data_IF_147185326648
#
_entry.id   IF_147185326648
#
_cell.length_a   1.000
_cell.length_b   1.000
_cell.length_c   1.000
_cell.angle_alpha   90.00
_cell.angle_beta   90.00
_cell.angle_gamma   90.00
#
_symmetry.space_group_name_H-M   'P 1'
#
loop_
_entity.id
_entity.type
_entity.pdbx_description
1 polymer ?
#
# COMPACT_ATOMS: atom_id res chain seq x y z
N UNK A 1 1.74 -5.55 21.66
CA UNK A 1 2.95 -5.39 20.64
C UNK A 1 3.09 -4.30 21.20
N UNK A 2 4.99 -4.13 21.40
CA UNK A 2 5.76 -3.02 22.52
C UNK A 2 6.04 -1.98 20.93
N UNK A 3 5.83 -0.46 21.46
CA UNK A 3 6.93 0.37 20.20
C UNK A 3 6.42 1.62 21.20
N UNK A 4 7.24 2.68 20.98
CA UNK A 4 7.73 3.57 21.55
C UNK A 4 6.29 4.60 21.63
N UNK A 5 6.00 5.74 22.26
CA UNK A 5 4.61 6.44 22.59
C UNK A 5 5.48 7.90 22.17
N UNK A 6 4.82 8.54 21.34
CA UNK A 6 5.09 9.98 21.75
C UNK A 6 6.46 9.96 20.47
N UNK A 7 6.79 8.88 19.79
CA UNK A 7 7.55 8.71 18.26
C UNK A 7 7.35 8.25 17.35
N UNK A 8 7.74 8.41 16.19
CA UNK A 8 7.40 7.94 15.04
C UNK A 8 8.42 6.71 14.48
N UNK A 9 7.58 5.35 14.43
CA UNK A 9 7.53 4.36 14.19
C UNK A 9 7.82 4.32 12.52
N UNK A 10 9.04 4.67 11.44
CA UNK A 10 8.41 4.80 10.32
C UNK A 10 9.55 3.80 9.22
N UNK A 11 9.09 3.62 7.80
CA UNK A 11 9.93 3.00 6.82
C UNK A 11 10.54 4.65 6.39
N UNK A 12 11.51 3.86 5.75
CA UNK A 12 12.44 5.08 5.07
C UNK A 12 12.15 4.82 3.60
N UNK A 13 12.77 5.57 2.73
CA UNK A 13 13.07 5.84 1.20
C UNK A 13 11.83 6.09 0.43
N UNK A 14 10.38 6.39 1.07
CA UNK A 14 9.25 7.01 0.75
C UNK A 14 9.03 8.11 -0.08
N UNK A 15 10.32 8.90 -0.18
CA UNK A 15 10.72 10.17 -0.62
C UNK A 15 10.85 10.02 -2.23
N UNK A 16 11.34 8.27 -2.49
CA UNK A 16 11.51 8.25 -4.02
C UNK A 16 9.91 8.19 -4.93
N UNK A 17 8.83 7.89 -4.19
CA UNK A 17 7.93 7.71 -5.12
C UNK A 17 7.34 8.84 -4.96
N UNK A 18 7.84 10.04 -4.70
CA UNK A 18 6.49 10.74 -4.37
C UNK A 18 6.41 11.31 -5.68
N UNK A 19 6.97 11.50 -7.14
CA UNK A 19 6.35 11.74 -8.76
C UNK A 19 5.06 10.96 -8.82
N UNK A 20 5.01 9.71 -8.19
CA UNK A 20 4.14 8.62 -8.60
C UNK A 20 2.48 9.20 -8.48
N UNK A 21 2.47 10.31 -9.25
CA UNK A 21 1.07 11.12 -9.27
C UNK A 21 0.10 10.61 -10.19
N UNK A 22 -1.35 9.92 -8.94
CA UNK A 22 -2.71 9.93 -10.04
C UNK A 22 -2.67 10.85 -10.94
N UNK A 23 -2.63 10.37 -12.24
CA UNK A 23 -3.20 11.88 -13.23
C UNK A 23 -4.18 12.45 -13.43
N UNK A 24 -5.85 11.56 -13.05
CA UNK A 24 -6.77 12.27 -13.12
C UNK A 24 -7.57 10.70 -12.59
N UNK A 25 -9.15 10.71 -12.13
CA UNK A 25 -9.74 9.55 -12.15
C UNK A 25 -9.78 9.21 -10.79
N UNK A 26 -9.99 7.80 -10.75
CA UNK A 26 -10.17 6.81 -9.70
C UNK A 26 -9.05 6.15 -9.73
N UNK A 27 -8.29 6.68 -10.00
CA UNK A 27 -7.03 5.36 -10.38
C UNK A 27 -5.99 5.29 -9.21
N UNK A 28 -6.51 5.64 -7.54
CA UNK A 28 -5.62 6.14 -6.89
C UNK A 28 -5.37 4.46 -6.24
N UNK A 29 -6.25 3.28 -6.22
CA UNK A 29 -6.06 2.05 -6.06
C UNK A 29 -4.60 1.36 -6.82
N UNK A 30 -4.74 1.87 -8.24
CA UNK A 30 -3.18 0.99 -8.61
C UNK A 30 -2.23 1.81 -8.26
N UNK A 31 -2.73 3.47 -8.84
CA UNK A 31 -1.42 4.31 -7.76
C UNK A 31 -0.41 4.04 -6.73
N UNK A 32 -1.74 3.48 -5.46
CA UNK A 32 -1.08 2.69 -4.43
C UNK A 32 -0.59 1.60 -4.40
N UNK A 33 -1.04 0.87 -5.14
CA UNK A 33 -0.69 -0.57 -5.17
C UNK A 33 0.60 -0.65 -5.94
N UNK A 34 0.96 0.12 -6.95
CA UNK A 34 2.35 0.53 -7.81
C UNK A 34 3.38 0.56 -6.89
N UNK A 35 2.79 1.97 -6.19
CA UNK A 35 4.28 2.42 -4.82
C UNK A 35 4.32 1.08 -3.89
N UNK A 36 3.33 0.03 -3.39
CA UNK A 36 3.96 -0.74 -2.41
C UNK A 36 4.47 -2.10 -3.14
N UNK A 37 3.97 -2.16 -4.49
CA UNK A 37 4.93 -3.41 -5.33
C UNK A 37 6.07 -2.64 -5.22
N UNK A 38 6.44 -1.33 -5.41
CA UNK A 38 7.91 -0.90 -5.81
C UNK A 38 8.53 -1.02 -4.63
N UNK A 39 8.48 -0.31 -3.39
CA UNK A 39 8.72 0.00 -2.24
C UNK A 39 8.77 -1.69 -1.54
N UNK A 40 8.07 -2.63 -1.66
CA UNK A 40 8.14 -4.22 -2.12
C UNK A 40 9.18 -5.15 -2.80
N UNK A 41 9.87 -4.32 -3.95
CA UNK A 41 11.25 -4.62 -4.75
C UNK A 41 12.37 -3.83 -4.26
N UNK A 42 11.93 -2.68 -3.74
CA UNK A 42 13.55 -1.86 -3.77
C UNK A 42 13.85 -2.20 -2.17
N UNK A 43 13.28 -2.39 -1.17
CA UNK A 43 13.34 -2.20 0.48
C UNK A 43 13.04 -3.62 0.76
N UNK A 44 13.01 -4.99 0.22
CA UNK A 44 12.50 -5.98 0.70
C UNK A 44 12.93 -7.52 -0.04
N UNK A 45 11.65 -7.46 -1.54
CA UNK A 45 12.46 -8.55 -1.88
C UNK A 45 12.19 -8.81 -3.54
N UNK A 46 13.78 -8.09 -4.25
CA UNK A 46 13.42 -8.14 -5.79
C UNK A 46 12.19 -8.73 -6.44
N UNK A 47 12.10 -10.02 -6.01
CA UNK A 47 11.62 -10.67 -6.83
C UNK A 47 10.15 -10.77 -6.54
N UNK A 48 9.56 -9.94 -5.37
CA UNK A 48 8.44 -9.47 -5.83
C UNK A 48 7.24 -8.88 -6.74
N UNK A 49 8.15 -8.86 -8.06
CA UNK A 49 8.06 -8.45 -9.29
C UNK A 49 8.36 -9.40 -10.21
N UNK A 50 7.59 -8.96 -11.62
CA UNK A 50 8.58 -9.83 -12.56
C UNK A 50 9.63 -9.24 -13.18
N UNK A 51 10.82 -9.47 -13.75
CA UNK A 51 11.56 -9.31 -14.93
C UNK A 51 11.50 -7.84 -15.75
N UNK A 52 11.53 -7.06 -16.24
CA UNK A 52 11.20 -6.21 -17.21
C UNK A 52 9.50 -5.41 -17.14
N UNK A 53 8.92 -5.17 -15.53
CA UNK A 53 8.04 -4.36 -15.33
C UNK A 53 8.46 -3.35 -14.80
N UNK A 54 9.33 -3.43 -14.25
CA UNK A 54 10.07 -2.39 -13.61
C UNK A 54 11.72 -2.78 -12.98
N UNK A 55 12.57 -1.80 -13.36
CA UNK A 55 14.13 -2.00 -12.50
C UNK A 55 13.95 -1.81 -11.22
N UNK A 56 14.42 -2.00 -10.36
CA UNK A 56 14.62 -1.78 -9.10
C UNK A 56 15.65 -0.92 -8.95
N UNK A 57 14.99 0.18 -7.87
CA UNK A 57 15.67 1.82 -7.17
C UNK A 57 15.49 2.46 -8.90
N UNK A 58 14.42 2.24 -9.97
CA UNK A 58 14.22 3.12 -10.89
C UNK A 58 13.08 3.85 -10.61
N UNK A 59 13.18 5.18 -11.21
CA UNK A 59 11.93 6.19 -11.28
C UNK A 59 10.32 5.53 -11.88
N UNK A 60 10.60 4.52 -12.63
CA UNK A 60 9.55 4.60 -14.05
C UNK A 60 8.98 3.61 -13.01
N UNK A 61 7.55 4.11 -13.84
CA UNK A 61 6.06 3.29 -12.89
C UNK A 61 5.15 2.87 -13.73
N UNK A 62 5.45 3.48 -15.19
CA UNK A 62 4.73 3.36 -16.45
C UNK A 62 3.97 1.97 -17.12
N UNK A 63 5.06 1.06 -16.90
CA UNK A 63 4.67 -0.38 -17.18
C UNK A 63 4.28 -1.24 -16.15
N UNK A 64 4.60 -1.04 -15.13
CA UNK A 64 4.07 -1.85 -13.47
C UNK A 64 2.29 -1.17 -13.93
N UNK A 65 2.24 0.25 -14.07
CA UNK A 65 1.07 0.42 -13.70
C UNK A 65 0.31 0.38 -14.78
N UNK A 66 0.48 0.17 -15.93
CA UNK A 66 -0.16 -0.53 -17.10
C UNK A 66 -0.25 -2.14 -17.02
N UNK A 67 0.67 -2.93 -15.95
CA UNK A 67 0.17 -4.28 -15.76
C UNK A 67 -0.95 -4.16 -14.91
N UNK A 68 -0.62 -3.43 -13.98
CA UNK A 68 -1.66 -3.34 -12.78
C UNK A 68 -3.03 -3.03 -13.01
N UNK A 69 -3.31 -1.78 -14.12
CA UNK A 69 -4.49 -1.20 -14.43
C UNK A 69 -5.27 -1.89 -14.30
N UNK A 70 -5.40 -2.82 -15.27
CA UNK A 70 -6.65 -4.00 -15.96
C UNK A 70 -7.01 -4.59 -15.03
N UNK A 71 -6.21 -5.23 -14.31
CA UNK A 71 -6.37 -6.43 -13.10
C UNK A 71 -7.21 -5.77 -11.37
N UNK A 72 -6.73 -4.20 -11.15
CA UNK A 72 -7.12 -3.97 -9.64
C UNK A 72 -8.56 -2.44 -10.35
N UNK A 73 -8.40 -2.10 -11.93
CA UNK A 73 -9.30 -0.83 -11.85
C UNK A 73 -9.26 -1.44 -13.30
N UNK A 74 -10.19 -2.09 -13.62
CA UNK A 74 -10.47 -2.43 -15.38
C UNK A 74 -11.35 -1.22 -15.87
N UNK A 75 -11.91 -0.94 -15.08
CA UNK A 75 -13.48 0.80 -15.40
C UNK A 75 -12.60 1.80 -14.33
N UNK A 76 -12.30 2.74 -14.74
CA UNK A 76 -12.31 4.05 -14.07
C UNK A 76 -13.03 4.13 -12.81
N UNK A 77 -13.23 3.66 -11.92
CA UNK A 77 -14.52 3.82 -10.79
C UNK A 77 -13.89 3.62 -9.37
N UNK A 78 -13.84 4.12 -8.79
CA UNK A 78 -13.66 3.51 -6.94
C UNK A 78 -13.65 2.14 -6.69
N UNK A 79 -12.45 1.91 -6.06
CA UNK A 79 -12.11 -0.07 -5.59
C UNK A 79 -12.53 0.22 -4.34
N UNK A 80 -13.09 -1.24 -4.15
CA UNK A 80 -12.55 -1.17 -2.36
C UNK A 80 -11.61 -2.87 -2.19
N UNK A 81 -11.50 -2.83 -0.76
CA UNK A 81 -9.88 -3.79 -0.44
C UNK A 81 -10.65 -5.06 -0.72
N UNK A 82 -11.45 -5.66 -1.16
CA UNK A 82 -11.67 -7.12 -1.90
C UNK A 82 -11.32 -7.12 -3.47
N UNK A 83 -11.83 -6.05 -4.06
CA UNK A 83 -11.13 -5.41 -5.26
C UNK A 83 -9.36 -5.61 -5.76
N UNK A 84 -9.16 -4.73 -4.70
CA UNK A 84 -7.77 -4.91 -4.87
C UNK A 84 -6.83 -6.06 -4.45
N UNK A 85 -7.60 -6.67 -3.49
CA UNK A 85 -6.75 -7.74 -3.41
C UNK A 85 -6.93 -8.94 -4.14
N UNK A 86 -8.22 -9.40 -4.76
CA UNK A 86 -8.28 -10.18 -5.71
C UNK A 86 -7.34 -9.95 -7.07
N UNK A 87 -7.23 -8.33 -7.30
CA UNK A 87 -6.48 -8.36 -8.60
C UNK A 87 -5.33 -8.19 -8.33
N UNK A 88 -4.63 -7.79 -7.29
CA UNK A 88 -3.18 -8.21 -7.03
C UNK A 88 -2.76 -9.71 -6.82
N UNK A 89 -3.98 -10.51 -6.62
CA UNK A 89 -3.97 -11.70 -6.42
C UNK A 89 -3.83 -12.45 -7.58
N UNK A 90 -4.29 -12.29 -8.58
CA UNK A 90 -4.86 -12.28 -9.71
C UNK A 90 -3.13 -12.06 -10.89
N UNK A 91 -2.82 -11.13 -10.47
CA UNK A 91 -1.22 -10.40 -10.89
C UNK A 91 -0.35 -11.16 -10.42
N UNK A 92 0.22 -11.81 -8.82
CA UNK A 92 0.39 -12.34 -8.68
C UNK A 92 0.80 -13.66 -9.19
N UNK A 93 -0.38 -14.59 -9.41
CA UNK A 93 -0.81 -15.77 -10.39
C UNK A 93 -0.25 -15.79 -11.41
N UNK A 94 -0.54 -14.47 -12.36
CA UNK A 94 -0.29 -14.69 -13.72
C UNK A 94 1.16 -14.50 -13.71
N UNK A 95 1.91 -14.06 -12.79
CA UNK A 95 3.44 -14.03 -12.88
C UNK A 95 4.21 -14.94 -12.16
N UNK A 96 3.04 -15.82 -11.72
CA UNK A 96 3.80 -16.94 -10.68
C UNK A 96 4.87 -16.28 -9.60
N UNK A 97 4.23 -15.32 -9.03
CA UNK A 97 5.46 -14.46 -8.12
C UNK A 97 4.60 -15.11 -6.89
N UNK A 98 5.51 -15.71 -6.08
CA UNK A 98 5.26 -16.49 -4.67
C UNK A 98 4.52 -15.55 -3.31
N UNK A 99 3.92 -14.82 -3.76
CA UNK A 99 2.86 -13.57 -3.29
C UNK A 99 1.44 -13.25 -2.89
N UNK A 100 0.71 -13.34 -1.98
CA UNK A 100 -0.62 -13.29 -1.87
C UNK A 100 -0.71 -12.03 -1.03
N UNK A 101 -1.75 -10.97 -1.95
CA UNK A 101 -2.52 -9.64 -0.93
C UNK A 101 -3.65 -10.60 -0.53
N UNK A 102 -3.29 -9.78 0.96
CA UNK A 102 -4.44 -9.92 2.38
C UNK A 102 -5.63 -8.66 2.09
N UNK A 103 -6.40 -8.26 2.10
CA UNK A 103 -7.33 -7.27 2.26
C UNK A 103 -8.26 -7.80 3.67
N UNK A 104 -8.03 -6.71 4.47
CA UNK A 104 -9.16 -6.68 5.92
C UNK A 104 -10.15 -5.21 5.76
N UNK A 105 -11.29 -6.18 6.19
CA UNK A 105 -12.27 -4.55 6.37
C UNK A 105 -12.45 -4.09 7.70
N UNK A 106 -11.76 -4.25 8.50
CA UNK A 106 -11.44 -3.07 9.71
C UNK A 106 -10.29 -3.94 10.53
N UNK A 107 -9.67 -3.18 11.40
CA UNK A 107 -8.60 -3.49 12.49
C UNK A 107 -7.41 -2.47 11.84
N UNK A 108 -7.47 -1.63 11.25
CA UNK A 108 -6.26 -0.79 10.39
C UNK A 108 -5.23 -0.71 11.30
N UNK A 109 -5.44 -0.17 12.66
CA UNK A 109 -4.13 -0.04 13.54
C UNK A 109 -3.36 -0.96 13.73
N UNK A 110 -4.08 -2.17 14.19
CA UNK A 110 -3.41 -4.11 14.66
C UNK A 110 -2.74 -3.63 13.34
N UNK A 111 -3.27 -3.66 12.65
CA UNK A 111 -2.56 -4.29 10.89
C UNK A 111 -1.39 -3.50 10.40
N UNK A 112 -1.48 -2.52 10.61
CA UNK A 112 -0.34 -1.38 10.21
C UNK A 112 0.51 -1.92 11.38
N UNK A 113 0.77 -1.43 12.55
CA UNK A 113 1.52 -1.64 13.49
C UNK A 113 2.47 -2.54 13.29
N UNK A 114 1.49 -3.60 12.92
CA UNK A 114 2.42 -5.36 12.86
C UNK A 114 2.89 -5.13 11.87
N UNK A 115 2.77 -4.60 11.18
CA UNK A 115 3.26 -4.70 9.61
C UNK A 115 4.44 -3.89 9.07
N UNK A 116 4.69 -2.64 9.60
CA UNK A 116 5.08 -1.58 9.71
C UNK A 116 6.38 -1.98 11.00
N UNK A 117 6.50 -2.59 12.23
CA UNK A 117 7.12 -3.08 12.86
C UNK A 117 8.05 -4.36 12.51
N UNK A 118 7.28 -4.99 11.16
CA UNK A 118 7.91 -6.07 10.24
C UNK A 118 8.82 -5.53 9.44
N UNK A 119 9.42 -4.25 8.79
CA UNK A 119 9.40 -3.30 7.68
C UNK A 119 8.93 -3.87 6.82
N UNK A 120 7.42 -3.65 6.59
CA UNK A 120 6.43 -3.81 5.64
C UNK A 120 5.58 -2.78 5.36
N UNK A 121 5.27 -2.44 4.24
CA UNK A 121 4.18 -1.18 4.69
C UNK A 121 3.05 -1.23 4.13
N UNK A 122 2.27 -0.98 4.14
CA UNK A 122 0.44 -1.00 4.28
C UNK A 122 -0.29 -0.09 3.56
N UNK A 123 -1.39 -0.91 2.74
CA UNK A 123 -1.93 0.11 1.95
C UNK A 123 -3.59 0.26 2.62
N UNK A 124 -3.97 1.63 2.63
CA UNK A 124 -5.10 1.67 3.21
C UNK A 124 -5.98 2.28 2.57
N UNK A 125 -7.47 2.36 2.74
CA UNK A 125 -8.38 3.08 2.29
C UNK A 125 -8.43 4.10 3.15
N UNK A 126 -9.14 5.34 2.60
CA UNK A 126 -9.76 6.46 3.82
C UNK A 126 -10.96 6.54 3.07
N UNK A 127 -12.27 6.83 4.06
CA UNK A 127 -13.16 7.14 4.22
C UNK A 127 -13.70 8.52 4.80
N UNK A 128 -14.43 9.06 3.47
CA UNK A 128 -14.88 10.50 3.99
C UNK A 128 -15.84 10.33 5.61
N UNK A 129 -16.55 9.20 5.67
CA UNK A 129 -17.56 8.74 6.40
C UNK A 129 -16.76 9.04 7.52
N UNK A 130 -15.62 8.75 7.62
CA UNK A 130 -14.98 8.48 9.11
C UNK A 130 -13.94 9.25 8.88
N UNK A 131 -14.34 10.74 8.93
CA UNK A 131 -13.28 11.73 8.38
C UNK A 131 -12.52 12.84 7.72
N UNK A 132 -12.18 11.17 6.87
CA UNK A 132 -10.90 11.81 5.72
C UNK A 132 -11.51 13.39 5.10
N UNK A 133 -10.41 14.71 4.94
CA UNK A 133 -10.16 14.69 4.02
C UNK A 133 -9.54 14.65 2.65
N UNK A 134 -9.01 13.90 2.85
CA UNK A 134 -9.17 13.09 1.03
C UNK A 134 -10.01 12.63 0.61
N UNK A 135 -11.06 12.69 0.82
CA UNK A 135 -12.59 11.53 0.44
C UNK A 135 -12.25 10.07 0.53
N UNK A 136 -12.62 9.48 -0.25
CA UNK A 136 -12.45 8.18 -0.52
C UNK A 136 -11.30 8.05 -1.15
N UNK A 137 -10.25 7.49 -0.85
CA UNK A 137 -9.12 7.69 -1.50
C UNK A 137 -8.05 5.84 -0.96
N UNK A 138 -7.03 5.56 -1.93
CA UNK A 138 -6.17 4.78 -0.97
C UNK A 138 -4.81 5.31 -1.35
N UNK A 139 -3.71 4.77 -0.05
CA UNK A 139 -2.61 5.30 -0.04
C UNK A 139 -1.94 4.57 0.60
N UNK A 140 -0.69 4.32 1.32
CA UNK A 140 0.64 3.73 1.57
C UNK A 140 0.82 4.46 2.55
N UNK A 141 0.95 3.61 3.76
CA UNK A 141 1.10 4.19 5.55
C UNK A 141 2.69 3.36 5.56
N UNK A 142 3.51 4.37 5.75
CA UNK A 142 4.58 3.94 6.26
C UNK A 142 5.26 4.43 7.04
N UNK A 143 4.51 5.01 8.25
CA UNK A 143 4.68 5.67 9.84
C UNK A 143 3.54 5.96 10.60
N UNK A 144 3.75 5.14 11.46
CA UNK A 144 2.66 5.52 12.51
C UNK A 144 2.92 5.84 13.78
N UNK A 145 2.15 6.81 14.60
CA UNK A 145 3.01 7.33 16.26
C UNK A 145 1.37 7.50 16.83
N UNK A 146 1.74 6.96 18.32
CA UNK A 146 0.42 6.66 19.35
C UNK A 146 1.12 7.75 20.03
N UNK A 147 0.43 8.83 20.39
CA UNK A 147 0.61 9.84 21.52
C UNK A 147 0.19 9.52 22.91
N UNK A 148 1.19 10.22 23.80
CA UNK A 148 0.57 9.63 25.61
C UNK A 148 -0.74 9.54 26.32
N UNK A 149 -1.63 10.88 25.31
CA UNK A 149 -3.02 10.96 25.64
C UNK A 149 -3.72 9.86 24.47
N UNK A 150 -3.09 8.56 23.40
CA UNK A 150 -3.47 7.90 23.18
C UNK A 150 -4.29 8.23 21.48
N UNK A 151 -3.94 9.73 21.03
CA UNK A 151 -4.28 9.53 19.24
C UNK A 151 -3.23 8.83 19.04
N UNK A 152 -3.86 8.55 17.47
CA UNK A 152 -3.12 8.16 17.03
C UNK A 152 -2.73 8.52 15.44
N UNK A 153 -1.81 8.52 14.72
CA UNK A 153 -1.49 9.26 13.70
C UNK A 153 -0.98 7.75 12.43
N UNK A 154 -0.60 8.34 10.79
CA UNK A 154 -0.23 7.56 9.92
C UNK A 154 0.51 8.39 9.28
N UNK A 155 1.52 8.23 8.96
CA UNK A 155 2.63 8.98 7.90
C UNK A 155 2.02 8.17 6.49
N UNK A 156 1.86 8.95 5.77
CA UNK A 156 1.13 8.11 4.35
C UNK A 156 1.92 8.43 2.89
N UNK A 157 2.22 8.22 2.26
CA UNK A 157 2.23 8.28 1.07
C UNK A 157 0.85 8.24 0.37
N UNK A 158 0.48 9.67 -0.34
CA UNK A 158 -0.43 9.87 -1.24
C UNK A 158 -0.29 10.48 -2.71
N UNK A 159 -0.78 9.17 -3.15
CA UNK A 159 -0.68 9.29 -4.75
C UNK A 159 -1.19 10.78 -5.54
N UNK A 160 -1.20 11.93 -4.82
CA UNK A 160 -1.48 13.06 -5.16
C UNK A 160 -0.29 13.79 -4.81
N UNK A 161 0.70 13.46 -4.63
CA UNK A 161 1.81 14.56 -4.97
C UNK A 161 2.73 14.63 -2.91
N UNK A 162 2.04 14.13 -2.11
CA UNK A 162 2.55 14.21 -0.84
C UNK A 162 3.20 12.72 0.01
N UNK A 163 3.99 12.85 -0.12
CA UNK A 163 4.90 11.26 0.24
C UNK A 163 5.14 11.60 1.40
N UNK A 164 4.92 12.18 2.37
CA UNK A 164 4.98 11.90 4.12
C UNK A 164 3.50 12.48 4.73
N UNK A 165 2.53 12.37 4.60
CA UNK A 165 1.02 13.35 4.75
C UNK A 165 0.72 12.44 6.26
N UNK A 166 0.33 13.37 6.80
CA UNK A 166 0.23 12.67 8.53
C UNK A 166 -1.33 13.04 8.51
N UNK A 167 -2.17 11.92 8.95
CA UNK A 167 -3.17 12.05 9.05
C UNK A 167 -3.45 11.13 10.22
N UNK A 168 -4.81 11.54 10.67
CA UNK A 168 -5.42 10.59 12.15
C UNK A 168 -5.70 9.21 11.77
N UNK A 169 -5.44 8.34 12.72
CA UNK A 169 -5.51 7.18 11.89
C UNK A 169 -6.86 6.36 11.81
N UNK A 170 -7.84 6.93 12.53
CA UNK A 170 -9.28 6.62 12.78
C UNK A 170 -9.80 6.99 11.29
N UNK A 171 -9.75 7.41 10.44
CA UNK A 171 -9.66 7.48 8.92
C UNK A 171 -9.87 6.49 7.91
N UNK A 172 -8.64 5.80 8.44
CA UNK A 172 -8.35 4.40 7.81
C UNK A 172 -9.69 3.29 7.83
N UNK A 173 -9.82 2.79 6.71
CA UNK A 173 -10.88 1.55 6.73
C UNK A 173 -10.00 0.52 5.90
N UNK A 174 -10.27 -0.22 5.96
CA UNK A 174 -9.35 -1.54 5.27
C UNK A 174 -8.05 -1.65 4.85
N UNK A 175 -7.56 -2.55 4.64
CA UNK A 175 -6.04 -2.56 4.78
C UNK A 175 -5.49 -3.50 3.20
N UNK A 176 -4.77 -3.52 2.57
CA UNK A 176 -3.92 -4.36 2.14
C UNK A 176 -2.72 -4.86 2.35
N UNK A 177 -2.26 -5.60 2.39
CA UNK A 177 -0.78 -5.93 2.62
C UNK A 177 -0.18 -7.23 1.83
N UNK A 178 0.88 -7.77 2.02
CA UNK A 178 1.49 -8.75 1.52
C UNK A 178 2.06 -10.09 2.24
N UNK A 179 1.85 -11.13 1.57
CA UNK A 179 2.32 -12.52 2.73
C UNK A 179 3.29 -12.96 1.07
N UNK A 180 4.18 -13.80 1.61
CA UNK A 180 5.00 -14.30 0.88
C UNK A 180 4.78 -15.74 1.08
N UNK A 181 3.79 -16.76 0.10
CA UNK A 181 3.39 -18.11 0.42
C UNK A 181 4.45 -18.93 0.02
N UNK A 182 5.06 -19.72 1.04
CA UNK A 182 5.89 -20.90 0.90
C UNK A 182 4.93 -21.67 -0.21
N UNK A 183 5.96 -22.34 -1.07
CA UNK A 183 5.95 -22.77 -2.20
C UNK A 183 5.14 -24.44 -1.40
N UNK A 184 4.15 -24.50 -1.79
CA UNK A 184 3.53 -25.88 -1.54
C UNK A 184 3.91 -26.69 -2.99
N UNK A 185 4.81 -27.37 -2.57
CA UNK A 185 5.31 -28.11 -4.31
C UNK A 185 3.75 -28.64 -4.64
N UNK A 186 3.76 -28.55 -5.56
CA UNK A 186 2.56 -29.37 -6.36
C UNK A 186 1.21 -28.25 -6.46
N UNK A 187 1.33 -27.60 -7.77
CA UNK A 187 0.29 -28.11 -8.94
C UNK A 187 0.82 -27.06 -10.01
#
# INVERSE_FOLDING_TARGET
MEYPIDQWVELESFERYREWKTPRGFLCGTYASSVLLAYWQDQIDEGCLPNGLREKDSSQNEELIRALQPVLQPVDFPTVPLQISMGLNRFFRRYRIPYRARGTAAGTWQRVTKRLLAGEPVMIGLLQLLGSSYKNHWVVVHGFMETADGQRYYKIHDNWGKSAAVIPAEWGNGTISLRKVKSTANN
#
